data_IF_407697687812
#
_entry.id   IF_407697687812
#
_cell.length_a   1.000
_cell.length_b   1.000
_cell.length_c   1.000
_cell.angle_alpha   90.00
_cell.angle_beta   90.00
_cell.angle_gamma   90.00
#
_symmetry.space_group_name_H-M   'P 1'
#
loop_
_entity.id
_entity.type
_entity.pdbx_description
1 polymer ?
#
# COMPACT_ATOMS: atom_id res chain seq x y z
N UNK A 1 6.57 17.85 2.57
CA UNK A 1 5.91 17.35 1.03
C UNK A 1 6.77 16.16 0.44
N UNK A 2 8.03 16.27 0.21
CA UNK A 2 9.43 15.11 -0.43
C UNK A 2 9.24 13.95 0.62
N UNK A 3 8.90 14.35 1.65
CA UNK A 3 9.14 13.32 3.08
C UNK A 3 8.16 11.79 3.20
N UNK A 4 6.83 12.87 2.58
CA UNK A 4 5.83 11.83 2.96
C UNK A 4 5.92 11.14 1.89
N UNK A 5 6.45 11.11 0.53
CA UNK A 5 6.55 11.16 -0.76
C UNK A 5 7.15 9.34 -0.39
N UNK A 6 8.28 9.84 0.08
CA UNK A 6 9.66 9.22 0.37
C UNK A 6 9.27 7.82 1.53
N UNK A 7 8.36 7.87 2.30
CA UNK A 7 7.65 7.47 3.46
C UNK A 7 6.60 6.62 3.01
N UNK A 8 5.78 7.08 2.04
CA UNK A 8 5.02 6.05 1.11
C UNK A 8 5.59 4.85 0.41
N UNK A 9 6.65 5.44 -0.49
CA UNK A 9 8.02 4.58 -1.53
C UNK A 9 8.24 3.48 -0.39
N UNK A 10 8.79 4.03 0.79
CA UNK A 10 9.32 2.97 1.32
C UNK A 10 8.43 1.85 2.18
N UNK A 11 7.11 2.29 2.19
CA UNK A 11 6.07 1.24 2.61
C UNK A 11 5.27 0.25 1.63
N UNK A 12 5.60 0.92 0.33
CA UNK A 12 5.26 -0.11 -0.97
C UNK A 12 6.31 -1.09 -0.88
N UNK A 13 7.55 -0.49 -0.73
CA UNK A 13 8.32 -1.34 -1.34
C UNK A 13 8.67 -2.54 -0.16
N UNK A 14 8.24 -2.24 1.34
CA UNK A 14 8.34 -3.13 2.02
C UNK A 14 7.38 -4.46 2.14
N UNK A 15 6.27 -3.56 2.04
CA UNK A 15 4.49 -4.85 1.93
C UNK A 15 5.08 -5.34 0.47
N UNK A 16 5.28 -4.86 -0.21
CA UNK A 16 5.04 -5.51 -1.74
C UNK A 16 6.07 -6.08 -2.53
N UNK A 17 7.69 -5.61 -2.45
CA UNK A 17 8.68 -5.87 -2.87
C UNK A 17 9.45 -6.92 -2.18
N UNK A 18 9.22 -6.47 -0.74
CA UNK A 18 10.52 -7.48 0.39
C UNK A 18 9.43 -8.31 1.01
N UNK A 19 7.75 -7.92 1.09
CA UNK A 19 7.63 -9.14 1.64
C UNK A 19 7.01 -10.15 1.16
N UNK A 20 8.01 -11.44 1.27
CA UNK A 20 7.49 -12.57 0.44
C UNK A 20 6.44 -13.19 0.44
N UNK A 21 5.56 -14.33 -0.31
CA UNK A 21 4.76 -14.77 0.18
C UNK A 21 4.84 -16.05 1.48
N UNK A 22 6.41 -16.59 1.72
CA UNK A 22 6.22 -17.50 2.65
C UNK A 22 5.92 -16.62 3.89
N UNK A 23 6.90 -15.65 4.39
CA UNK A 23 6.77 -14.57 5.13
C UNK A 23 5.23 -15.03 5.77
N UNK A 24 4.12 -14.04 4.83
CA UNK A 24 2.51 -14.36 4.72
C UNK A 24 2.34 -15.08 5.30
N UNK A 25 2.12 -16.77 4.63
CA UNK A 25 2.15 -17.70 5.19
C UNK A 25 2.69 -18.21 6.59
N UNK A 26 3.67 -18.08 6.94
CA UNK A 26 3.88 -17.80 8.09
C UNK A 26 3.54 -16.97 8.98
N UNK A 27 3.38 -15.81 9.29
CA UNK A 27 2.76 -15.04 10.23
C UNK A 27 1.43 -15.06 10.21
N UNK A 28 0.22 -15.61 9.31
CA UNK A 28 -0.67 -16.48 9.15
C UNK A 28 -0.86 -17.34 9.62
N UNK A 29 0.31 -18.60 9.92
CA UNK A 29 0.06 -19.93 10.76
C UNK A 29 0.46 -19.56 12.45
N UNK A 30 1.30 -19.12 12.07
CA UNK A 30 1.96 -18.54 14.19
C UNK A 30 1.56 -17.41 14.47
N UNK A 31 0.51 -16.54 13.79
CA UNK A 31 0.27 -15.53 14.42
C UNK A 31 1.44 -14.04 15.32
N UNK A 32 1.22 -14.09 16.23
CA UNK A 32 1.74 -13.01 16.93
C UNK A 32 3.51 -13.57 16.97
N UNK A 33 3.18 -14.68 17.21
CA UNK A 33 4.99 -15.31 17.60
C UNK A 33 5.70 -15.51 16.04
N UNK A 34 4.82 -15.03 15.30
CA UNK A 34 5.92 -15.28 13.99
C UNK A 34 7.39 -14.46 14.10
N UNK A 35 8.50 -14.91 13.86
CA UNK A 35 9.65 -13.95 14.15
C UNK A 35 9.31 -13.11 12.86
N UNK A 36 8.98 -13.49 11.51
CA UNK A 36 9.27 -12.86 10.56
C UNK A 36 8.06 -11.62 10.48
N UNK A 37 7.07 -11.35 11.52
CA UNK A 37 6.02 -10.18 12.10
C UNK A 37 7.19 -9.09 12.31
N UNK A 38 8.17 -9.38 13.46
CA UNK A 38 9.08 -8.91 13.92
C UNK A 38 9.86 -8.16 12.92
N UNK A 39 10.66 -8.79 12.16
CA UNK A 39 11.37 -8.82 10.86
C UNK A 39 11.29 -8.00 9.62
N UNK A 40 9.99 -8.22 9.43
CA UNK A 40 8.96 -7.34 8.53
C UNK A 40 9.15 -5.98 9.35
N UNK A 41 8.35 -5.23 10.30
CA UNK A 41 8.54 -4.36 10.70
C UNK A 41 10.03 -3.58 11.04
N UNK A 42 10.68 -4.27 11.50
CA UNK A 42 12.73 -4.18 11.12
C UNK A 42 12.85 -3.48 10.00
N UNK A 43 12.46 -4.11 8.68
CA UNK A 43 12.90 -3.79 7.49
C UNK A 43 11.88 -2.20 7.36
N UNK A 44 11.02 -2.10 7.72
CA UNK A 44 10.02 -1.11 7.04
C UNK A 44 10.76 0.38 8.04
N UNK A 45 11.50 -0.16 9.58
CA UNK A 45 12.19 1.09 10.15
C UNK A 45 13.12 1.17 9.57
N UNK A 46 14.06 -0.18 9.28
CA UNK A 46 15.20 0.31 8.48
C UNK A 46 14.90 0.98 6.73
N UNK A 47 14.56 0.67 6.01
CA UNK A 47 13.78 1.52 4.92
C UNK A 47 13.73 2.89 5.36
N UNK A 48 12.92 3.60 6.50
CA UNK A 48 12.42 4.37 6.68
C UNK A 48 13.86 4.95 6.75
N UNK A 49 14.57 4.56 7.54
CA UNK A 49 15.78 5.31 8.23
C UNK A 49 16.37 5.54 6.85
N UNK A 50 16.63 4.37 6.07
CA UNK A 50 17.67 4.54 5.09
C UNK A 50 17.55 5.59 3.75
N UNK A 51 15.94 5.68 3.63
CA UNK A 51 14.99 6.76 2.09
C UNK A 51 15.07 8.38 3.13
N UNK A 52 15.44 8.85 4.58
CA UNK A 52 15.51 9.55 5.08
C UNK A 52 17.25 9.98 5.31
N UNK A 53 17.84 9.40 4.96
CA UNK A 53 19.20 9.39 5.34
C UNK A 53 19.79 10.45 6.17
N UNK A 54 19.43 10.61 7.86
CA UNK A 54 19.40 11.57 9.09
C UNK A 54 19.48 10.86 9.78
N UNK A 55 20.88 10.83 10.82
CA UNK A 55 20.56 9.92 12.28
C UNK A 55 19.44 10.92 12.83
N UNK A 56 19.41 11.91 12.69
CA UNK A 56 18.13 12.90 13.67
C UNK A 56 17.15 12.37 13.33
N UNK A 57 16.89 11.49 12.38
CA UNK A 57 15.04 10.76 12.35
C UNK A 57 14.88 9.37 12.71
N UNK A 58 15.71 8.82 13.69
CA UNK A 58 16.31 7.51 14.16
C UNK A 58 14.52 7.11 15.19
N UNK A 59 13.91 8.39 15.48
CA UNK A 59 12.69 8.22 16.48
C UNK A 59 11.46 8.09 14.95
N UNK A 60 11.40 8.72 13.97
CA UNK A 60 10.62 8.25 13.40
C UNK A 60 10.41 7.15 12.51
N UNK A 61 11.95 6.60 12.56
CA UNK A 61 12.23 5.37 11.80
C UNK A 61 11.91 3.86 12.75
N UNK A 62 11.58 4.56 14.34
CA UNK A 62 11.34 3.49 14.87
C UNK A 62 10.20 3.50 15.55
N UNK A 63 9.22 4.64 15.29
CA UNK A 63 7.75 5.07 15.29
C UNK A 63 7.03 4.30 14.18
N UNK A 64 7.75 4.38 13.09
CA UNK A 64 6.90 3.26 11.74
C UNK A 64 7.48 1.84 12.31
N UNK A 65 8.36 1.64 12.57
CA UNK A 65 8.61 -0.16 12.60
C UNK A 65 7.52 -0.53 13.83
N UNK A 66 7.67 0.81 14.62
CA UNK A 66 6.71 0.31 16.10
C UNK A 66 4.98 0.33 15.28
N UNK A 67 4.61 0.48 15.04
CA UNK A 67 3.30 1.33 14.49
C UNK A 67 2.93 -0.27 13.14
N UNK A 68 3.94 0.08 12.53
CA UNK A 68 3.92 -1.09 11.46
C UNK A 68 3.45 -2.42 12.06
N UNK A 69 4.59 -3.38 13.23
CA UNK A 69 4.19 -4.10 13.56
C UNK A 69 3.14 -4.55 14.35
N UNK A 70 2.35 -3.41 15.00
CA UNK A 70 1.09 -3.01 15.69
C UNK A 70 -0.01 -3.60 15.24
N UNK A 71 -0.34 -2.60 13.21
CA UNK A 71 -1.09 -2.93 12.42
C UNK A 71 -1.13 -4.32 11.60
N UNK A 72 -0.35 -4.87 11.77
CA UNK A 72 0.21 -5.81 11.42
C UNK A 72 -0.37 -7.57 12.38
N UNK A 73 0.09 -7.02 13.80
CA UNK A 73 -0.74 -7.46 14.92
C UNK A 73 -2.40 -7.58 14.83
N UNK A 74 -3.00 -6.38 14.57
CA UNK A 74 -4.42 -6.23 14.70
C UNK A 74 -4.77 -6.76 13.61
N UNK A 75 -4.08 -6.86 12.44
CA UNK A 75 -4.90 -7.84 10.86
C UNK A 75 -4.41 -9.07 11.51
N UNK A 76 -3.61 -9.71 11.95
CA UNK A 76 -3.53 -11.26 12.40
C UNK A 76 -4.50 -11.88 13.01
N UNK A 77 -4.40 -10.73 14.37
CA UNK A 77 -5.89 -11.44 15.44
C UNK A 77 -7.23 -10.94 14.47
N UNK A 78 -7.68 -10.21 13.83
CA UNK A 78 -9.30 -10.37 13.37
C UNK A 78 -9.32 -10.92 11.70
N UNK A 79 -8.42 -11.28 10.95
CA UNK A 79 -8.55 -11.51 9.87
C UNK A 79 -8.72 -13.23 9.93
N UNK A 80 -10.15 -13.53 9.51
CA UNK A 80 -10.43 -14.58 8.82
C UNK A 80 -10.63 -15.46 7.33
N UNK A 81 -10.83 -16.43 7.50
CA UNK A 81 -10.72 -17.34 5.27
C UNK A 81 -11.87 -16.13 4.70
N UNK A 82 -12.82 -15.83 5.61
CA UNK A 82 -14.10 -15.49 5.31
C UNK A 82 -13.96 -13.47 4.82
N UNK A 83 -12.82 -13.25 5.52
CA UNK A 83 -12.89 -11.70 5.47
C UNK A 83 -11.65 -11.08 4.80
N UNK A 84 -11.00 -12.41 4.60
CA UNK A 84 -9.16 -11.71 3.95
C UNK A 84 -8.58 -10.40 3.59
N UNK A 85 -10.09 -10.43 2.05
CA UNK A 85 -9.75 -9.07 1.21
C UNK A 85 -10.22 -7.93 2.19
N UNK A 86 -11.07 -7.84 2.80
CA UNK A 86 -11.46 -6.97 3.41
C UNK A 86 -10.05 -6.44 4.67
N UNK A 87 -10.10 -7.26 5.42
CA UNK A 87 -8.70 -7.18 6.11
C UNK A 87 -7.29 -6.52 5.67
N UNK A 88 -7.16 -7.22 4.24
CA UNK A 88 -6.00 -7.35 3.52
C UNK A 88 -6.45 -5.07 3.09
N UNK A 89 -7.34 -4.84 2.64
CA UNK A 89 -7.62 -3.46 2.04
C UNK A 89 -7.47 -2.53 3.14
N UNK A 90 -8.23 -3.05 4.93
CA UNK A 90 -8.29 -1.90 5.67
C UNK A 90 -6.60 -2.13 7.01
N UNK A 91 -5.83 -3.00 6.64
CA UNK A 91 -4.48 -3.13 6.51
C UNK A 91 -4.03 -1.90 6.07
N UNK A 92 -4.21 -2.10 4.38
CA UNK A 92 -3.01 -0.82 3.76
C UNK A 92 -3.85 0.32 4.20
N UNK A 93 -4.69 0.80 4.58
CA UNK A 93 -5.19 1.86 4.91
C UNK A 93 -4.89 2.52 6.03
N UNK A 94 -4.72 1.65 7.15
CA UNK A 94 -4.12 2.04 8.43
C UNK A 94 -2.48 2.17 8.55
N UNK A 95 -1.98 1.65 7.48
CA UNK A 95 -0.57 1.91 7.21
C UNK A 95 -0.47 3.46 6.53
N UNK A 96 -1.21 3.38 5.96
CA UNK A 96 -0.85 4.98 5.04
C UNK A 96 -1.44 5.72 6.10
N UNK A 97 -2.59 5.71 6.68
CA UNK A 97 -2.81 6.71 7.49
C UNK A 97 -1.74 7.06 8.88
N UNK A 98 -1.24 5.57 9.49
CA UNK A 98 -0.36 5.90 10.17
C UNK A 98 0.90 6.93 9.36
N UNK A 99 1.50 6.88 8.21
CA UNK A 99 2.39 7.36 7.68
C UNK A 99 2.21 9.30 8.37
N UNK A 100 0.66 8.99 7.64
CA UNK A 100 0.15 10.41 7.50
C UNK A 100 0.04 11.04 8.10
N UNK A 101 -0.17 10.22 9.75
CA UNK A 101 0.16 10.73 10.98
C UNK A 101 1.35 11.21 11.29
N UNK A 102 2.32 10.21 11.32
CA UNK A 102 4.03 10.16 11.98
C UNK A 102 4.94 11.53 10.94
N UNK A 103 4.18 11.49 10.06
CA UNK A 103 4.62 12.49 8.83
C UNK A 103 4.10 14.43 9.61
N UNK A 104 2.88 14.21 10.14
CA UNK A 104 2.45 15.35 10.21
C UNK A 104 3.08 15.56 11.51
N UNK A 105 2.80 14.81 12.61
CA UNK A 105 3.51 15.04 14.22
C UNK A 105 4.95 15.17 13.76
N UNK A 106 5.32 14.46 13.62
CA UNK A 106 7.66 14.87 13.23
C UNK A 106 7.71 16.33 12.63
N UNK A 107 7.21 16.26 11.29
CA UNK A 107 7.93 17.58 10.50
C UNK A 107 6.91 18.67 10.16
N UNK A 108 5.63 18.46 11.21
CA UNK A 108 4.78 19.83 11.30
C UNK A 108 4.19 20.51 9.68
N UNK A 109 4.28 19.69 8.79
CA UNK A 109 4.08 20.21 7.18
C UNK A 109 3.41 21.54 7.17
N UNK A 110 3.47 22.85 6.44
CA UNK A 110 2.72 23.81 6.44
C UNK A 110 1.75 22.91 5.10
N UNK A 111 0.40 22.99 5.73
CA UNK A 111 -0.40 22.51 4.19
C UNK A 111 -1.22 23.83 4.03
N UNK A 112 -0.66 24.56 3.11
CA UNK A 112 -1.18 25.65 2.62
C UNK A 112 -2.72 25.20 1.94
N UNK A 113 -4.59 25.36 2.59
CA UNK A 113 -5.43 25.43 2.29
C UNK A 113 -5.62 26.17 0.56
N UNK A 114 -5.89 26.06 0.06
CA UNK A 114 -5.96 26.89 -1.32
C UNK A 114 -5.16 26.73 -2.54
N UNK A 115 -3.77 26.73 -2.29
CA UNK A 115 -2.92 26.31 -3.17
C UNK A 115 -2.33 24.96 -3.92
N UNK A 116 -2.88 24.05 -3.14
CA UNK A 116 -3.57 22.94 -4.29
C UNK A 116 -4.31 22.83 -5.28
N UNK A 117 -5.36 24.01 -5.46
CA UNK A 117 -6.28 24.25 -6.47
C UNK A 117 -5.82 24.72 -7.59
N UNK A 118 -4.80 25.95 -7.37
CA UNK A 118 -3.68 26.56 -8.32
C UNK A 118 -2.98 25.48 -8.53
N UNK A 119 -2.14 23.96 -8.25
CA UNK A 119 -1.32 24.01 -8.71
C UNK A 119 -1.05 22.96 -9.60
N UNK A 120 -0.69 23.55 -10.59
CA UNK A 120 -0.46 22.85 -11.70
C UNK A 120 0.24 21.39 -12.46
N UNK A 121 1.16 21.30 -10.95
CA UNK A 121 1.65 19.99 -11.39
C UNK A 121 0.70 18.89 -10.64
N UNK A 122 -0.11 19.28 -9.19
CA UNK A 122 -1.27 18.31 -9.04
C UNK A 122 -2.37 18.04 -9.73
N UNK A 123 -2.50 18.83 -10.53
CA UNK A 123 -3.48 18.61 -11.78
C UNK A 123 -3.27 17.55 -13.13
N UNK A 124 -1.84 17.87 -12.99
CA UNK A 124 -1.30 16.76 -14.40
C UNK A 124 -1.22 15.71 -13.59
N UNK A 125 -0.41 15.50 -12.62
CA UNK A 125 -0.75 14.45 -11.84
C UNK A 125 -2.11 13.63 -11.74
N UNK A 126 -3.00 14.09 -11.29
CA UNK A 126 -4.47 13.74 -10.90
C UNK A 126 -5.02 13.16 -12.66
N UNK A 127 -5.04 14.21 -13.49
CA UNK A 127 -5.42 13.99 -14.47
C UNK A 127 -4.54 12.41 -15.72
N UNK A 128 -3.21 12.46 -15.29
CA UNK A 128 -2.60 11.49 -15.27
C UNK A 128 -2.71 10.14 -14.66
N UNK A 129 -3.11 9.69 -13.87
CA UNK A 129 -2.99 9.04 -12.76
C UNK A 129 -4.88 8.18 -13.35
N UNK A 130 -6.22 9.56 -13.53
CA UNK A 130 -7.37 8.73 -13.95
C UNK A 130 -7.15 8.75 -15.27
N UNK A 131 -6.49 9.08 -16.02
CA UNK A 131 -6.40 8.73 -17.38
C UNK A 131 -5.87 7.52 -17.71
N UNK A 132 -5.04 7.35 -16.93
CA UNK A 132 -3.74 5.49 -16.82
C UNK A 132 -4.78 4.73 -16.15
N UNK A 133 -5.59 4.80 -14.54
CA UNK A 133 -5.99 3.88 -14.08
C UNK A 133 -7.44 3.53 -14.70
N UNK A 134 -8.42 4.65 -15.07
CA UNK A 134 -9.59 4.67 -15.70
C UNK A 134 -9.75 4.74 -16.96
N UNK A 135 -9.48 5.74 -17.70
CA UNK A 135 -10.17 5.80 -19.36
C UNK A 135 -9.08 4.92 -20.01
N UNK A 136 -7.64 4.42 -19.76
CA UNK A 136 -7.07 3.43 -20.35
C UNK A 136 -7.65 1.83 -19.76
N UNK A 137 -8.30 2.14 -19.08
CA UNK A 137 -9.21 0.34 -18.87
C UNK A 137 -10.47 0.10 -19.31
N UNK A 138 -11.24 1.54 -19.48
CA UNK A 138 -12.09 1.22 -20.62
C UNK A 138 -11.88 0.86 -21.82
N UNK A 139 -10.53 1.91 -22.06
CA UNK A 139 -10.39 2.17 -23.72
C UNK A 139 -9.80 0.39 -24.27
N UNK A 140 -8.98 -0.14 -23.28
CA UNK A 140 -9.33 -1.87 -22.90
C UNK A 140 -10.40 -2.79 -23.05
N UNK A 141 -11.49 -2.39 -22.39
CA UNK A 141 -12.59 -2.77 -22.20
C UNK A 141 -13.20 -2.43 -23.94
N UNK A 142 -13.31 -1.89 -24.18
CA UNK A 142 -14.19 -1.45 -25.41
C UNK A 142 -12.95 -2.57 -26.85
N UNK A 143 -12.00 -2.19 -26.66
CA UNK A 143 -11.30 -2.99 -27.58
C UNK A 143 -11.51 -4.42 -27.75
N UNK A 144 -11.26 -5.21 -26.79
CA UNK A 144 -11.31 -6.55 -26.22
C UNK A 144 -12.46 -6.89 -26.22
N UNK A 145 -13.85 -6.07 -26.64
CA UNK A 145 -15.63 -6.27 -26.41
C UNK A 145 -15.98 -7.38 -27.21
N UNK A 146 -15.10 -7.21 -28.36
CA UNK A 146 -15.39 -8.49 -29.34
C UNK A 146 -15.10 -9.70 -29.21
N UNK A 147 -13.62 -9.82 -28.55
CA UNK A 147 -13.07 -11.07 -28.67
C UNK A 147 -13.68 -11.17 -27.53
N UNK A 148 -14.03 -11.27 -26.09
CA UNK A 148 -14.85 -11.12 -24.95
C UNK A 148 -16.08 -12.24 -25.51
N UNK A 149 -17.15 -11.24 -26.52
CA UNK A 149 -17.75 -12.36 -26.85
C UNK A 149 -17.70 -13.10 -27.55
N UNK A 150 -16.99 -13.79 -28.30
CA UNK A 150 -16.30 -14.54 -28.98
C UNK A 150 -15.44 -15.96 -27.75
N UNK A 151 -15.45 -15.74 -26.51
CA UNK A 151 -15.26 -16.23 -25.64
C UNK A 151 -16.14 -17.19 -24.80
N UNK A 152 -17.40 -15.84 -24.85
CA UNK A 152 -18.74 -16.59 -24.30
C UNK A 152 -19.43 -17.75 -25.90
N UNK A 153 -19.20 -17.45 -26.60
CA UNK A 153 -19.77 -18.60 -27.75
C UNK A 153 -19.13 -19.63 -27.94
N UNK A 154 -18.08 -19.95 -27.66
CA UNK A 154 -17.35 -21.52 -27.81
C UNK A 154 -17.74 -22.34 -26.54
N UNK A 155 -18.22 -21.57 -25.10
CA UNK A 155 -18.84 -22.56 -24.64
C UNK A 155 -20.06 -23.46 -24.63
N UNK A 156 -20.69 -22.11 -25.45
CA UNK A 156 -21.93 -23.20 -26.14
C UNK A 156 -21.92 -24.08 -27.20
N UNK A 157 -20.96 -24.10 -27.93
CA UNK A 157 -20.48 -25.19 -28.93
C UNK A 157 -19.35 -26.06 -28.82
N UNK A 158 -19.42 -26.26 -27.07
CA UNK A 158 -18.85 -27.80 -26.59
C UNK A 158 -20.28 -28.43 -26.69
N UNK A 159 -19.99 -30.10 -28.10
CA UNK A 159 -20.66 -31.31 -27.73
C UNK A 159 -21.09 -31.93 -26.25
N UNK A 160 -22.22 -32.59 -26.25
CA UNK A 160 -22.68 -33.06 -24.95
C UNK A 160 -20.97 -34.23 -24.99
#
# INVERSE_FOLDING_TARGET
>A
MIILVKLILMHLAGDFILQSKSWVEEKEKQGIRSIKLYLHGLIHGALAWLILWDLRYWAVALSIAVVHVGIDMVKLSFQKKNNKTGWFLMDQLLHALSIVVLWYLFFNPDIPMGVLAENQQFWIYLTAILFLTVVCGIGIQVLLTNWAKDIHLDKEKSLP
#
